data_IF_028886376240
#
_entry.id   IF_028886376240
#
_cell.length_a   1.000
_cell.length_b   1.000
_cell.length_c   1.000
_cell.angle_alpha   90.00
_cell.angle_beta   90.00
_cell.angle_gamma   90.00
#
_symmetry.space_group_name_H-M   'P 1'
#
loop_
_entity.id
_entity.type
_entity.pdbx_description
1 polymer ?
#
# COMPACT_ATOMS: atom_id res chain seq x y z
N UNK A 1 7.50 -5.88 21.17
CA UNK A 1 8.45 -6.08 19.93
C UNK A 1 9.87 -6.16 20.02
N UNK A 2 10.55 -7.13 19.68
CA UNK A 2 12.20 -7.36 19.39
C UNK A 2 12.65 -6.32 18.24
N UNK A 3 13.95 -5.93 18.59
CA UNK A 3 14.39 -4.41 17.71
C UNK A 3 14.82 -5.79 16.21
N UNK A 4 14.73 -6.96 16.53
CA UNK A 4 14.80 -8.04 14.97
C UNK A 4 13.69 -7.92 14.71
N UNK A 5 12.97 -7.91 15.05
CA UNK A 5 11.29 -7.89 14.18
C UNK A 5 11.25 -6.80 13.94
N UNK A 6 11.70 -5.62 14.11
CA UNK A 6 11.47 -3.81 13.72
C UNK A 6 12.40 -4.17 12.28
N UNK A 7 13.87 -4.22 12.44
CA UNK A 7 14.31 -4.36 11.36
C UNK A 7 14.18 -5.02 10.12
N UNK A 8 13.33 -6.65 10.33
CA UNK A 8 12.31 -7.38 9.26
C UNK A 8 11.97 -6.88 8.84
N UNK A 9 10.33 -6.08 9.68
CA UNK A 9 9.93 -5.04 9.04
C UNK A 9 10.30 -4.11 7.68
N UNK A 10 11.23 -3.20 8.20
CA UNK A 10 11.69 -2.30 7.61
C UNK A 10 12.79 -2.59 6.25
N UNK A 11 13.07 -4.15 6.38
CA UNK A 11 13.93 -4.53 5.30
C UNK A 11 12.88 -4.82 4.06
N UNK A 12 11.69 -5.35 4.68
CA UNK A 12 10.49 -5.71 4.23
C UNK A 12 10.37 -4.56 3.20
N UNK A 13 9.72 -3.64 3.69
CA UNK A 13 9.46 -2.18 3.52
C UNK A 13 10.11 -1.61 2.29
N UNK A 14 11.31 -1.51 2.47
CA UNK A 14 12.34 -1.27 1.78
C UNK A 14 12.67 -2.22 0.10
N UNK A 15 12.26 -3.16 0.52
CA UNK A 15 12.55 -4.34 -0.89
C UNK A 15 11.58 -3.19 -2.09
N UNK A 16 12.25 -3.46 -3.22
CA UNK A 16 12.01 -2.94 -4.30
C UNK A 16 11.10 -3.82 -5.36
N UNK A 17 10.20 -3.53 -5.95
CA UNK A 17 9.64 -4.18 -6.87
C UNK A 17 10.37 -4.57 -8.12
N UNK A 18 10.39 -5.65 -8.69
CA UNK A 18 11.03 -6.14 -9.80
C UNK A 18 11.28 -4.97 -11.00
N UNK A 19 10.00 -4.26 -11.20
CA UNK A 19 10.10 -3.14 -12.33
C UNK A 19 9.09 -2.38 -11.49
N UNK A 20 9.00 -0.96 -12.16
CA UNK A 20 8.14 0.09 -11.29
C UNK A 20 6.48 -0.36 -11.52
N UNK A 21 6.01 0.34 -10.88
CA UNK A 21 4.49 -0.29 -10.95
C UNK A 21 4.17 0.88 -12.10
N UNK A 22 2.94 0.01 -13.34
CA UNK A 22 2.22 0.78 -13.81
C UNK A 22 0.70 0.31 -13.66
N UNK A 23 0.03 1.80 -14.27
CA UNK A 23 -1.49 1.34 -14.03
C UNK A 23 -1.71 -0.31 -14.87
N UNK A 24 -2.75 -0.61 -14.21
CA UNK A 24 -3.18 -2.43 -14.80
C UNK A 24 -2.80 -3.47 -13.86
N UNK A 25 -1.03 -3.07 -13.23
CA UNK A 25 -0.50 -3.94 -12.07
C UNK A 25 -1.70 -4.65 -11.24
N UNK A 26 -1.47 -5.99 -11.52
CA UNK A 26 -2.07 -6.82 -9.91
C UNK A 26 -1.03 -6.52 -8.92
N UNK A 27 -1.07 -6.06 -8.03
CA UNK A 27 -0.40 -6.11 -6.41
C UNK A 27 -1.28 -6.87 -5.51
N UNK A 28 -0.18 -7.19 -4.14
CA UNK A 28 -0.55 -7.24 -3.22
C UNK A 28 0.29 -7.37 -1.89
N UNK A 29 -0.08 -6.45 -0.76
CA UNK A 29 0.62 -6.35 0.45
C UNK A 29 1.84 -6.97 1.20
N UNK A 30 2.76 -6.82 0.95
CA UNK A 30 3.72 -7.56 1.54
C UNK A 30 3.40 -7.90 3.09
N UNK A 31 3.76 -9.02 3.50
CA UNK A 31 3.99 -9.57 4.84
C UNK A 31 4.43 -8.79 5.48
N UNK A 32 4.53 -8.90 6.83
CA UNK A 32 5.38 -8.14 8.12
C UNK A 32 5.54 -7.08 8.38
N UNK A 33 4.93 -5.86 7.37
CA UNK A 33 5.16 -4.58 7.25
C UNK A 33 3.85 -3.74 8.38
N UNK A 34 3.10 -4.75 8.90
CA UNK A 34 1.79 -4.05 9.99
C UNK A 34 0.54 -3.12 8.73
N UNK A 35 -0.47 -2.71 9.47
CA UNK A 35 -1.61 -2.52 9.15
C UNK A 35 -1.90 -0.91 9.37
N UNK A 36 -0.63 -0.06 8.72
CA UNK A 36 -1.63 1.31 9.01
C UNK A 36 -3.01 1.42 8.32
N UNK A 37 -3.26 0.73 7.00
CA UNK A 37 -4.26 1.12 6.13
C UNK A 37 -4.63 -0.40 6.52
N UNK A 38 -6.30 -0.38 6.31
CA UNK A 38 -7.37 -1.65 6.75
C UNK A 38 -7.45 -2.38 5.47
N UNK A 39 -7.47 -2.05 4.64
CA UNK A 39 -7.27 -2.37 3.22
C UNK A 39 -6.57 -1.96 2.16
N UNK A 40 -5.66 -2.63 0.91
CA UNK A 40 -6.38 -4.10 0.76
C UNK A 40 -5.65 -5.08 1.72
N UNK A 41 -6.88 -6.42 2.44
CA UNK A 41 -5.61 -7.08 3.53
C UNK A 41 -4.71 -7.67 2.75
N UNK A 42 -3.60 -8.32 3.75
CA UNK A 42 -2.76 -9.15 3.07
C UNK A 42 -3.27 -10.13 2.34
N UNK A 43 -2.69 -10.54 1.56
CA UNK A 43 -3.52 -11.67 0.26
C UNK A 43 -3.86 -11.22 -0.70
N UNK A 44 -4.92 -10.40 -0.41
CA UNK A 44 -6.17 -9.29 -1.02
C UNK A 44 -5.41 -8.86 -2.55
N UNK A 45 -5.44 -9.53 -3.56
CA UNK A 45 -5.24 -8.66 -5.13
C UNK A 45 -5.81 -7.17 -5.02
N UNK A 46 -5.48 -6.56 -5.49
CA UNK A 46 -5.81 -5.32 -5.94
C UNK A 46 -5.16 -4.40 -7.35
N UNK A 47 -5.32 -4.01 -7.96
CA UNK A 47 -5.14 -3.53 -9.06
C UNK A 47 -5.05 -1.84 -9.19
N UNK A 48 -3.14 -1.65 -9.55
CA UNK A 48 -2.94 0.02 -9.68
C UNK A 48 -3.67 0.86 -10.11
N UNK A 49 -4.53 1.60 -10.07
CA UNK A 49 -5.39 2.46 -10.68
C UNK A 49 -5.00 3.58 -10.82
N UNK A 50 -3.57 4.06 -10.31
CA UNK A 50 -2.98 5.61 -10.78
C UNK A 50 -1.62 5.43 -10.15
N UNK A 51 -0.85 6.01 -10.39
CA UNK A 51 0.97 6.19 -10.30
C UNK A 51 0.99 7.58 -9.84
N UNK A 52 1.00 8.25 -9.03
CA UNK A 52 1.35 9.69 -9.02
C UNK A 52 2.54 10.21 -9.37
N UNK A 53 2.64 11.17 -10.31
CA UNK A 53 4.05 11.65 -10.87
C UNK A 53 4.88 12.34 -9.42
N UNK A 54 4.54 12.66 -8.69
CA UNK A 54 4.80 13.67 -7.61
C UNK A 54 4.12 12.89 -6.28
N UNK A 55 4.66 12.14 -4.85
CA UNK A 55 3.53 11.63 -3.82
C UNK A 55 2.73 12.86 -3.31
N UNK A 56 1.56 12.53 -3.06
CA UNK A 56 0.70 12.93 -2.36
C UNK A 56 0.64 12.85 -0.61
N UNK A 57 0.34 13.84 -0.10
CA UNK A 57 0.30 14.07 1.69
C UNK A 57 -1.05 14.33 1.41
N UNK A 58 -1.35 13.45 2.77
CA UNK A 58 -2.82 13.13 3.18
C UNK A 58 -2.43 14.24 4.64
N UNK A 59 -3.33 15.69 4.12
CA UNK A 59 -3.85 16.65 4.97
C UNK A 59 -5.13 16.78 4.98
N UNK A 60 -5.83 16.08 4.65
CA UNK A 60 -7.58 15.62 4.82
C UNK A 60 -7.71 15.21 6.58
N UNK A 61 -6.90 14.14 6.70
CA UNK A 61 -7.02 13.63 7.87
C UNK A 61 -7.02 14.14 9.12
N UNK A 62 -7.48 14.17 10.58
CA UNK A 62 -7.62 14.96 11.50
C UNK A 62 -5.92 14.76 12.03
N UNK A 63 -5.50 16.13 12.46
CA UNK A 63 -4.14 15.92 12.89
C UNK A 63 -4.08 15.55 14.25
N UNK A 64 -3.10 14.13 14.38
CA UNK A 64 -2.96 12.96 15.46
C UNK A 64 -3.31 11.76 15.10
N UNK A 65 -3.99 11.71 13.72
CA UNK A 65 -4.02 10.15 13.41
C UNK A 65 -2.78 9.75 12.66
N UNK A 66 -2.53 8.16 12.89
CA UNK A 66 -1.50 7.47 11.92
C UNK A 66 -1.83 7.89 10.76
N UNK A 67 -2.67 8.42 9.38
CA UNK A 67 -2.66 8.73 8.73
C UNK A 67 -2.37 10.62 8.41
N UNK A 68 -2.66 10.96 9.30
CA UNK A 68 -2.32 12.35 9.00
C UNK A 68 -1.33 12.76 8.39
N UNK A 69 -0.53 13.26 7.26
CA UNK A 69 0.66 13.65 7.00
C UNK A 69 1.46 12.55 6.20
N UNK A 70 0.50 11.49 5.76
CA UNK A 70 1.16 10.23 4.95
C UNK A 70 1.51 10.24 3.63
N UNK A 71 2.52 9.66 2.88
CA UNK A 71 3.09 10.23 2.06
C UNK A 71 2.01 9.29 1.37
N UNK A 72 1.66 8.87 -0.23
CA UNK A 72 0.76 8.45 -1.23
C UNK A 72 1.56 8.35 -2.45
N UNK A 73 1.98 7.63 -3.36
CA UNK A 73 2.85 7.82 -4.65
C UNK A 73 1.18 6.59 -5.42
N UNK A 74 0.96 5.75 -5.04
CA UNK A 74 0.03 5.15 -5.72
C UNK A 74 -2.06 4.77 -5.41
N UNK A 75 -2.59 4.86 -6.31
CA UNK A 75 -3.79 4.46 -5.87
C UNK A 75 -4.41 2.78 -6.36
N UNK A 76 -4.43 2.53 -5.69
CA UNK A 76 -5.12 0.54 -5.89
C UNK A 76 -6.47 0.79 -5.96
N UNK A 77 -7.28 -0.04 -6.50
CA UNK A 77 -8.30 -0.47 -6.85
C UNK A 77 -8.80 -1.89 -6.55
N UNK A 78 -9.47 -2.30 -5.74
CA UNK A 78 -10.26 -3.91 -5.41
C UNK A 78 -12.15 -3.47 -5.62
N UNK A 79 -12.46 -4.47 -5.06
CA UNK A 79 -13.93 -5.04 -5.02
C UNK A 79 -13.95 -5.14 -3.03
N UNK A 80 -14.76 -4.25 -2.52
CA UNK A 80 -14.90 -4.87 -1.41
C UNK A 80 -16.44 -5.42 -0.95
N UNK A 81 -17.08 -6.41 -0.07
CA UNK A 81 -17.45 -7.17 0.35
C UNK A 81 -19.03 -7.11 -0.53
N UNK A 82 -19.83 -6.02 -0.96
CA UNK A 82 -20.90 -5.79 -1.60
C UNK A 82 -20.90 -5.59 -2.91
N UNK A 83 -19.20 -5.75 -3.54
CA UNK A 83 -18.55 -5.94 -4.79
C UNK A 83 -18.72 -4.85 -5.61
N UNK A 84 -18.81 -3.61 -4.58
CA UNK A 84 -18.46 -2.24 -5.35
C UNK A 84 -17.19 -1.67 -5.18
N UNK A 85 -16.65 -1.16 -6.24
CA UNK A 85 -15.29 -0.94 -6.97
C UNK A 85 -15.03 0.49 -5.81
N UNK A 86 -13.74 0.29 -4.87
CA UNK A 86 -13.20 0.76 -4.09
C UNK A 86 -11.69 1.49 -4.50
N UNK A 87 -11.44 2.69 -4.15
CA UNK A 87 -9.97 2.73 -4.64
C UNK A 87 -9.74 3.81 -3.41
N UNK A 88 -8.00 3.37 -2.98
CA UNK A 88 -7.41 3.89 -2.03
C UNK A 88 -5.77 4.77 -2.65
N UNK A 89 -5.49 6.11 -1.79
CA UNK A 89 -4.72 6.32 -2.53
C UNK A 89 -3.35 5.46 -0.89
N UNK A 90 -2.33 5.14 -1.54
CA UNK A 90 -1.24 4.19 -0.77
C UNK A 90 0.31 4.50 -0.99
N UNK A 91 0.58 3.93 0.03
CA UNK A 91 2.17 3.66 -0.08
C UNK A 91 2.51 2.59 -0.92
N UNK A 92 3.36 2.96 -2.19
CA UNK A 92 3.87 1.90 -3.08
C UNK A 92 4.70 0.60 -2.09
N UNK A 93 5.46 1.60 -1.09
CA UNK A 93 6.50 0.14 -0.77
C UNK A 93 5.91 -0.60 0.09
N UNK A 94 4.51 -0.52 0.17
CA UNK A 94 4.16 -1.60 1.04
C UNK A 94 3.50 -2.78 0.22
N UNK A 95 3.41 -2.50 -1.57
CA UNK A 95 3.08 -3.56 -2.21
C UNK A 95 4.55 -4.27 -2.73
N UNK A 96 3.77 -5.57 -3.53
CA UNK A 96 4.79 -5.89 -4.58
C UNK A 96 3.71 -6.64 -5.34
N UNK A 97 4.45 -6.40 -6.78
CA UNK A 97 3.15 -7.59 -7.50
C UNK A 97 2.83 -8.92 -7.16
N UNK A 98 1.81 -8.98 -8.00
CA UNK A 98 1.06 -10.32 -7.59
C UNK A 98 1.92 -11.51 -8.06
N UNK A 99 2.15 -12.72 -7.65
CA UNK A 99 2.49 -13.38 -8.97
C UNK A 99 1.38 -14.39 -9.33
N UNK A 100 1.56 -14.84 -10.68
CA UNK A 100 0.38 -15.13 -11.03
C UNK A 100 -0.80 -15.83 -10.58
#
# INVERSE_FOLDING_TARGET
MSIEALQNAVAILLQKPERPFAVGDVVIKKEGIGNITTRPHIGEKAIVSHVFATPVINLQEKCGTPYYSQLYDIRVAFFDRDGDLVELAEDARRFRHADD
#
